data_IF_532523512603
#
_entry.id   IF_532523512603
#
_cell.length_a   1.000
_cell.length_b   1.000
_cell.length_c   1.000
_cell.angle_alpha   90.00
_cell.angle_beta   90.00
_cell.angle_gamma   90.00
#
_symmetry.space_group_name_H-M   'P 1'
#
loop_
_entity.id
_entity.type
_entity.pdbx_description
1 polymer ?
#
# COMPACT_ATOMS: atom_id res chain seq x y z
N UNK A 1 -15.53 21.39 -10.07
CA UNK A 1 -15.52 19.89 -10.95
C UNK A 1 -13.72 20.14 -11.38
N UNK A 2 -13.17 21.03 -11.63
CA UNK A 2 -11.79 20.46 -11.85
C UNK A 2 -10.82 20.63 -10.58
N UNK A 3 -10.67 21.07 -9.29
CA UNK A 3 -10.39 20.63 -8.01
C UNK A 3 -10.35 19.17 -7.68
N UNK A 4 -11.64 18.51 -7.63
CA UNK A 4 -11.84 17.50 -7.37
C UNK A 4 -11.23 16.78 -8.09
N UNK A 5 -11.15 16.60 -9.55
CA UNK A 5 -10.46 15.72 -10.57
C UNK A 5 -8.85 16.14 -10.27
N UNK A 6 -8.37 17.00 -10.09
CA UNK A 6 -6.70 17.54 -9.56
C UNK A 6 -6.45 16.69 -8.84
N UNK A 7 -7.16 16.93 -7.79
CA UNK A 7 -6.73 16.66 -6.05
C UNK A 7 -7.31 15.02 -5.67
N UNK A 8 -8.52 14.46 -6.74
CA UNK A 8 -8.15 12.77 -6.89
C UNK A 8 -6.74 12.05 -7.47
N UNK A 9 -6.66 13.02 -8.57
CA UNK A 9 -5.19 12.61 -9.91
C UNK A 9 -4.12 12.54 -8.02
N UNK A 10 -3.59 13.86 -7.73
CA UNK A 10 -2.83 14.13 -6.84
C UNK A 10 -2.36 12.74 -6.20
N UNK A 11 -4.05 12.53 -5.01
CA UNK A 11 -3.50 11.53 -4.28
C UNK A 11 -3.50 9.64 -5.10
N UNK A 12 -3.88 9.42 -6.02
CA UNK A 12 -3.86 8.42 -6.37
C UNK A 12 -2.28 8.56 -7.42
N UNK A 13 -1.90 9.57 -7.69
CA UNK A 13 0.07 9.86 -8.30
C UNK A 13 0.29 8.88 -6.91
N UNK A 14 0.31 10.26 -5.80
CA UNK A 14 0.97 10.07 -4.30
C UNK A 14 0.94 8.37 -3.84
N UNK A 15 -0.06 7.74 -3.68
CA UNK A 15 0.25 6.77 -3.44
C UNK A 15 0.73 5.27 -4.17
N UNK A 16 0.76 5.34 -5.79
CA UNK A 16 1.25 4.67 -7.04
C UNK A 16 2.87 5.23 -6.40
N UNK A 17 2.63 6.14 -6.12
CA UNK A 17 4.56 6.45 -6.16
C UNK A 17 5.18 5.73 -4.70
N UNK A 18 4.46 5.66 -4.12
CA UNK A 18 4.99 5.41 -2.31
C UNK A 18 5.19 3.61 -2.58
N UNK A 19 4.31 3.39 -3.19
CA UNK A 19 4.27 1.50 -3.66
C UNK A 19 5.12 1.01 -4.57
N UNK A 20 5.62 2.07 -5.64
CA UNK A 20 6.31 1.46 -6.58
C UNK A 20 7.79 2.26 -5.75
N UNK A 21 8.01 3.14 -5.13
CA UNK A 21 9.10 2.86 -3.82
C UNK A 21 9.41 1.58 -3.90
N UNK A 22 8.76 1.40 -3.50
CA UNK A 22 8.51 -0.02 -2.39
C UNK A 22 9.07 -1.46 -3.52
N UNK A 23 8.66 -1.14 -4.74
CA UNK A 23 8.45 -2.20 -5.82
C UNK A 23 10.28 -2.07 -6.09
N UNK A 24 10.32 -0.90 -6.72
CA UNK A 24 11.98 -0.85 -7.38
C UNK A 24 13.07 -1.35 -6.37
N UNK A 25 12.94 -1.24 -4.64
CA UNK A 25 13.91 -1.82 -3.79
C UNK A 25 14.28 -2.92 -4.02
N UNK A 26 12.29 -4.08 -4.14
CA UNK A 26 12.69 -5.53 -4.18
C UNK A 26 14.18 -6.04 -4.53
N UNK A 27 14.78 -5.55 -5.77
CA UNK A 27 15.62 -6.39 -5.70
C UNK A 27 17.26 -6.39 -5.39
N UNK A 28 17.09 -5.15 -4.72
CA UNK A 28 18.07 -4.99 -3.47
C UNK A 28 17.50 -5.69 -2.26
N UNK A 29 16.46 -5.44 -1.85
CA UNK A 29 15.89 -6.36 -0.47
C UNK A 29 15.94 -7.35 -0.62
N UNK A 30 16.00 -8.33 -1.54
CA UNK A 30 15.91 -9.86 -1.70
C UNK A 30 17.25 -10.43 -1.71
N UNK A 31 18.30 -9.53 -1.47
CA UNK A 31 19.94 -9.88 -1.45
C UNK A 31 20.70 -10.02 0.14
N UNK A 32 19.31 -9.33 0.88
CA UNK A 32 19.85 -8.60 2.48
C UNK A 32 19.75 -10.09 3.28
N UNK A 33 20.17 -10.31 4.04
CA UNK A 33 20.43 -11.17 5.07
C UNK A 33 19.22 -10.97 5.92
N UNK A 34 18.95 -12.15 6.76
CA UNK A 34 17.38 -11.25 7.23
C UNK A 34 17.68 -10.91 8.73
N UNK A 35 18.80 -10.47 9.00
CA UNK A 35 19.01 -9.26 10.58
C UNK A 35 19.57 -8.06 9.77
N UNK A 36 20.23 -7.55 8.48
CA UNK A 36 20.23 -6.25 7.96
C UNK A 36 18.42 -5.63 7.41
N UNK A 37 17.81 -7.11 6.69
CA UNK A 37 16.49 -6.71 6.13
C UNK A 37 15.74 -5.94 7.35
N UNK A 38 15.71 -6.96 8.42
CA UNK A 38 14.90 -6.06 9.47
C UNK A 38 15.37 -4.96 10.17
N UNK A 39 16.65 -4.71 10.63
CA UNK A 39 17.05 -3.42 10.79
C UNK A 39 17.19 -2.59 10.18
N UNK A 40 16.11 -2.54 8.50
CA UNK A 40 16.51 -1.06 7.36
C UNK A 40 14.96 -0.99 7.68
N UNK A 41 13.67 -1.69 7.91
CA UNK A 41 12.21 -1.88 7.97
C UNK A 41 12.21 -0.50 8.73
N UNK A 42 12.60 0.09 10.33
CA UNK A 42 12.23 1.04 10.81
C UNK A 42 12.72 2.56 10.45
N UNK A 43 13.45 2.50 8.78
CA UNK A 43 13.76 3.81 8.34
C UNK A 43 13.11 4.15 7.49
N UNK A 44 11.80 3.18 6.95
CA UNK A 44 10.15 3.40 6.22
C UNK A 44 9.24 3.66 7.47
N UNK A 45 9.32 3.67 8.60
CA UNK A 45 8.37 3.98 9.46
C UNK A 45 8.69 4.85 10.36
N UNK A 46 8.00 6.04 10.45
CA UNK A 46 6.27 6.22 10.18
C UNK A 46 6.12 6.72 8.87
N UNK A 47 6.88 7.25 8.07
CA UNK A 47 6.78 8.69 7.22
C UNK A 47 6.19 7.73 6.43
N UNK A 48 6.45 6.66 5.32
CA UNK A 48 5.94 5.99 4.62
C UNK A 48 4.91 5.17 4.43
N UNK A 49 4.69 4.92 5.53
CA UNK A 49 3.06 4.20 6.39
C UNK A 49 2.08 5.04 6.54
N UNK A 50 2.44 6.32 6.71
CA UNK A 50 1.50 7.38 7.32
C UNK A 50 1.23 8.48 5.84
N UNK A 51 2.02 8.43 4.92
CA UNK A 51 1.80 8.99 3.48
C UNK A 51 1.67 8.39 2.70
N UNK A 52 1.10 7.02 2.84
CA UNK A 52 0.98 5.83 1.78
C UNK A 52 -0.85 5.89 2.34
N UNK A 53 -1.06 5.68 3.65
CA UNK A 53 -2.03 5.61 4.13
C UNK A 53 -2.93 6.46 4.11
N UNK A 54 -2.63 8.11 3.89
CA UNK A 54 -3.21 9.20 3.53
C UNK A 54 -3.71 9.08 2.29
N UNK A 55 -2.83 9.12 1.63
CA UNK A 55 -2.69 8.99 -0.59
C UNK A 55 -3.69 8.06 -0.70
N UNK A 56 -3.68 7.22 0.00
CA UNK A 56 -4.92 5.51 -0.36
C UNK A 56 -5.87 6.04 -0.13
N UNK A 57 -6.07 6.41 1.04
CA UNK A 57 -7.69 6.78 1.52
C UNK A 57 -8.29 8.13 0.16
N UNK A 58 -7.38 9.25 0.94
CA UNK A 58 -8.03 10.24 -0.03
C UNK A 58 -8.28 10.42 -1.49
N UNK A 59 -7.27 9.26 -1.66
CA UNK A 59 -7.43 8.82 -2.98
C UNK A 59 -8.63 8.00 -3.49
N UNK A 60 -9.02 6.95 -2.86
CA UNK A 60 -10.69 6.12 -2.95
C UNK A 60 -11.61 7.37 -2.64
N UNK A 61 -11.51 7.98 -1.47
CA UNK A 61 -12.70 9.20 -0.93
C UNK A 61 -12.94 10.11 -2.33
N UNK A 62 -11.87 10.52 -2.74
CA UNK A 62 -11.83 11.78 -3.93
C UNK A 62 -12.23 11.18 -5.43
N UNK A 63 -12.03 9.85 -5.77
CA UNK A 63 -12.40 9.18 -6.84
C UNK A 63 -13.72 8.87 -6.63
N UNK A 64 -14.13 8.01 -5.38
CA UNK A 64 -15.18 7.73 -5.31
C UNK A 64 -16.38 8.87 -5.42
N UNK A 65 -15.79 10.55 -5.04
CA UNK A 65 -16.71 11.58 -5.27
C UNK A 65 -17.25 11.69 -6.41
N UNK A 66 -15.78 11.57 -7.13
CA UNK A 66 -16.02 12.14 -8.54
C UNK A 66 -16.84 10.91 -9.07
N UNK A 67 -16.90 9.70 -9.19
CA UNK A 67 -17.75 8.89 -9.67
C UNK A 67 -19.05 9.49 -9.88
N UNK A 68 -19.69 10.03 -8.22
CA UNK A 68 -20.67 10.20 -7.98
C UNK A 68 -21.22 11.79 -8.65
N UNK A 69 -20.16 12.27 -9.02
CA UNK A 69 -20.54 13.92 -10.01
C UNK A 69 -20.76 13.58 -11.20
N UNK A 70 -20.46 12.19 -11.73
CA UNK A 70 -20.53 11.87 -13.68
C UNK A 70 -21.51 10.86 -13.65
N UNK A 71 -22.28 11.22 -14.82
CA UNK A 71 -23.68 10.42 -14.92
C UNK A 71 -23.16 9.25 -15.73
N UNK A 72 -23.62 7.55 -15.38
CA UNK A 72 -23.67 6.83 -15.38
C UNK A 72 -23.35 6.32 -17.21
N UNK A 73 -23.89 7.08 -17.97
CA UNK A 73 -23.89 7.36 -19.32
C UNK A 73 -22.45 8.20 -19.71
N UNK A 74 -21.91 8.69 -19.29
CA UNK A 74 -20.49 9.40 -19.85
C UNK A 74 -19.47 8.39 -20.25
N UNK A 75 -18.69 8.21 -20.91
CA UNK A 75 -17.31 7.77 -21.24
C UNK A 75 -16.51 7.65 -20.43
N UNK A 76 -16.58 9.00 -19.48
CA UNK A 76 -15.13 9.15 -18.46
C UNK A 76 -15.84 8.75 -17.15
N UNK A 77 -17.24 7.87 -16.93
CA UNK A 77 -17.52 7.13 -15.99
C UNK A 77 -16.48 6.05 -15.49
N UNK A 78 -16.49 5.21 -16.82
CA UNK A 78 -15.79 4.02 -16.78
C UNK A 78 -14.55 3.88 -16.52
N UNK A 79 -13.79 5.32 -17.10
CA UNK A 79 -12.78 5.17 -16.92
C UNK A 79 -12.55 5.77 -15.29
N UNK A 80 -13.27 6.66 -14.69
CA UNK A 80 -13.27 6.70 -13.23
C UNK A 80 -13.56 5.34 -12.45
N UNK A 81 -14.48 4.80 -12.77
CA UNK A 81 -14.56 3.77 -12.14
C UNK A 81 -13.61 2.40 -12.04
N UNK A 82 -12.93 2.39 -13.26
CA UNK A 82 -11.60 1.50 -13.16
C UNK A 82 -10.34 2.12 -12.43
N UNK A 83 -10.20 3.61 -12.18
CA UNK A 83 -9.24 4.09 -11.52
C UNK A 83 -10.13 3.42 -9.53
N UNK A 84 -10.96 4.07 -9.39
CA UNK A 84 -11.59 2.89 -8.63
C UNK A 84 -11.78 1.76 -8.03
N UNK A 85 -11.77 0.98 -8.84
CA UNK A 85 -11.52 -0.70 -8.72
C UNK A 85 -10.40 -0.80 -8.63
N UNK A 86 -9.21 -0.13 -9.46
CA UNK A 86 -7.99 -0.73 -9.20
C UNK A 86 -7.54 -0.04 -7.67
N UNK A 87 -8.06 1.37 -7.06
CA UNK A 87 -7.79 1.60 -5.62
C UNK A 87 -7.87 0.58 -4.94
N UNK A 88 -9.07 0.24 -5.16
CA UNK A 88 -9.88 -1.09 -4.16
C UNK A 88 -9.06 -2.56 -4.45
N UNK A 89 -8.95 -2.88 -5.39
CA UNK A 89 -7.56 -4.01 -5.08
C UNK A 89 -6.76 -3.57 -4.47
N UNK A 90 -6.14 -2.70 -4.68
CA UNK A 90 -4.74 -1.87 -4.02
C UNK A 90 -5.11 -2.12 -2.38
N UNK A 91 -5.98 -1.81 -1.92
CA UNK A 91 -6.55 -1.94 -0.83
C UNK A 91 -6.58 -3.21 -0.45
N UNK A 92 -7.53 -3.84 -0.61
CA UNK A 92 -7.76 -5.26 -0.61
C UNK A 92 -5.95 -6.39 -0.56
N UNK A 93 -5.56 -6.04 -1.27
CA UNK A 93 -3.50 -6.64 -1.65
C UNK A 93 -3.19 -6.76 0.09
N UNK A 94 -3.67 -5.03 0.31
CA UNK A 94 -3.16 -4.40 1.27
C UNK A 94 -3.31 -5.24 2.99
N UNK A 95 -4.89 -5.16 2.89
CA UNK A 95 -5.53 -6.13 4.38
C UNK A 95 -5.33 -7.17 4.33
N UNK A 96 -5.15 -7.80 2.81
CA UNK A 96 -5.15 -9.24 2.77
C UNK A 96 -3.54 -10.15 3.19
N UNK A 97 -2.62 -9.48 2.49
CA UNK A 97 -1.31 -9.85 2.58
C UNK A 97 -0.50 -8.87 2.90
N UNK A 98 -0.57 -7.66 2.80
CA UNK A 98 0.64 -7.12 2.93
C UNK A 98 0.78 -6.60 5.21
N UNK A 99 -0.59 -6.49 5.30
CA UNK A 99 -0.44 -5.82 6.93
C UNK A 99 -0.61 -7.44 7.89
N UNK A 100 -1.43 -8.69 7.25
CA UNK A 100 -1.06 -9.63 8.07
C UNK A 100 0.41 -10.40 8.27
N UNK A 101 1.13 -10.22 7.07
CA UNK A 101 3.09 -10.01 6.90
C UNK A 101 3.61 -9.60 7.70
N UNK A 102 3.14 -7.72 7.21
CA UNK A 102 3.58 -6.82 8.18
C UNK A 102 4.03 -7.43 9.98
N UNK A 103 2.71 -7.76 10.65
CA UNK A 103 2.63 -7.70 11.75
C UNK A 103 3.92 -9.10 12.20
N UNK A 104 4.20 -9.15 11.82
CA UNK A 104 5.69 -10.87 11.91
C UNK A 104 6.92 -9.79 12.32
N UNK A 105 7.30 -8.72 11.52
CA UNK A 105 8.25 -7.83 11.95
C UNK A 105 8.15 -7.34 12.87
N UNK A 106 7.09 -6.20 12.68
CA UNK A 106 7.05 -5.30 13.62
C UNK A 106 6.41 -5.30 15.08
N UNK A 107 6.43 -6.98 15.18
CA UNK A 107 6.37 -7.70 16.84
C UNK A 107 8.17 -7.70 17.11
N UNK A 108 8.77 -7.67 16.22
CA UNK A 108 10.24 -7.83 16.46
C UNK A 108 11.36 -7.09 16.64
N UNK A 109 10.57 -5.77 15.79
CA UNK A 109 11.29 -4.39 16.04
C UNK A 109 11.06 -3.42 17.37
N UNK A 110 12.12 -3.45 17.54
CA UNK A 110 11.48 -2.25 19.00
C UNK A 110 10.77 -0.86 18.08
N UNK A 111 9.92 -1.05 18.08
CA UNK A 111 8.86 -0.27 17.31
C UNK A 111 8.30 0.83 18.44
N UNK A 112 8.70 2.14 18.50
CA UNK A 112 7.92 2.84 19.35
C UNK A 112 6.50 2.58 19.81
N UNK A 113 5.67 2.60 21.21
CA UNK A 113 4.31 2.20 21.47
C UNK A 113 3.64 3.44 20.93
N UNK A 114 3.86 4.13 20.55
CA UNK A 114 3.00 4.94 19.35
C UNK A 114 2.68 4.31 17.93
N UNK A 115 3.92 3.71 17.80
CA UNK A 115 4.10 3.12 16.27
C UNK A 115 2.91 1.71 16.01
N UNK A 116 3.09 1.09 17.12
CA UNK A 116 2.37 -0.20 17.27
C UNK A 116 1.01 -0.11 17.24
N UNK A 117 1.02 1.19 18.33
CA UNK A 117 -0.69 1.33 18.40
C UNK A 117 -1.21 1.74 17.86
N UNK A 118 -0.83 2.66 16.75
CA UNK A 118 -1.64 3.26 15.32
C UNK A 118 -1.87 1.92 14.12
N UNK A 119 -0.96 0.89 14.41
CA UNK A 119 -0.99 -0.71 13.36
C UNK A 119 -1.87 -1.40 14.09
N UNK A 120 -2.69 -1.12 15.30
CA UNK A 120 -3.44 -2.17 16.14
C UNK A 120 -2.52 -3.66 16.26
N UNK A 121 -1.21 -3.90 16.55
CA UNK A 121 0.03 -4.65 16.74
C UNK A 121 -0.70 -5.31 18.73
N UNK A 122 -0.85 -6.33 18.18
CA UNK A 122 -1.13 -6.80 19.74
C UNK A 122 0.11 -7.17 20.10
N UNK A 123 0.66 -7.70 21.88
CA UNK A 123 1.77 -7.42 22.85
C UNK A 123 1.74 -9.22 23.22
N UNK A 124 0.68 -9.88 22.18
CA UNK A 124 0.98 -11.01 23.08
C UNK A 124 2.13 -12.18 22.19
N UNK A 125 3.09 -12.35 22.71
CA UNK A 125 4.42 -13.25 22.39
C UNK A 125 4.38 -14.55 22.61
N UNK A 126 4.02 -15.62 22.30
CA UNK A 126 3.99 -16.75 22.27
C UNK A 126 5.32 -17.51 22.02
N UNK A 127 6.56 -18.18 22.99
CA UNK A 127 7.90 -18.44 22.61
C UNK A 127 7.72 -19.47 21.49
N UNK A 128 6.51 -20.19 21.38
CA UNK A 128 6.48 -21.71 20.69
C UNK A 128 6.17 -21.43 19.33
N UNK A 129 5.46 -20.26 18.89
CA UNK A 129 5.56 -19.29 17.40
C UNK A 129 6.85 -18.98 16.86
N UNK A 130 8.26 -18.87 17.72
CA UNK A 130 9.39 -18.46 17.45
C UNK A 130 9.85 -18.96 16.43
N UNK A 131 10.25 -20.55 16.75
CA UNK A 131 10.48 -21.55 15.76
C UNK A 131 10.08 -21.96 14.43
N UNK A 132 8.44 -21.79 14.66
CA UNK A 132 7.98 -22.06 13.45
C UNK A 132 8.53 -20.80 12.60
N UNK A 133 8.32 -19.87 12.53
CA UNK A 133 8.89 -18.59 11.93
C UNK A 133 9.86 -18.58 11.35
N UNK A 134 11.12 -19.64 12.45
CA UNK A 134 12.01 -18.87 11.60
C UNK A 134 12.24 -19.72 10.15
N UNK A 135 11.35 -20.94 10.17
CA UNK A 135 11.57 -21.62 8.71
C UNK A 135 10.90 -20.47 7.30
N UNK A 136 9.87 -19.92 8.25
CA UNK A 136 9.05 -19.33 7.04
C UNK A 136 9.39 -17.76 6.66
N UNK A 137 10.79 -17.65 7.11
CA UNK A 137 11.01 -16.46 7.08
C UNK A 137 11.33 -15.63 5.55
N UNK A 138 11.71 -16.73 4.31
CA UNK A 138 12.00 -16.71 3.46
C UNK A 138 10.90 -15.98 2.15
N UNK A 139 9.64 -16.81 2.63
CA UNK A 139 8.39 -17.41 2.21
C UNK A 139 7.49 -16.08 2.30
N UNK A 140 7.53 -15.46 3.66
CA UNK A 140 7.00 -14.18 4.39
C UNK A 140 7.24 -12.96 3.52
N UNK A 141 9.19 -12.88 3.32
CA UNK A 141 9.72 -11.64 2.62
C UNK A 141 9.32 -11.95 1.35
N UNK A 142 9.56 -12.73 0.81
CA UNK A 142 9.05 -13.05 -0.95
C UNK A 142 7.56 -12.36 -0.76
N UNK A 143 6.38 -12.92 0.17
CA UNK A 143 5.05 -12.87 -0.05
C UNK A 143 5.06 -11.02 0.41
N UNK A 144 5.41 -10.62 0.93
CA UNK A 144 5.13 -9.11 1.26
C UNK A 144 5.97 -8.04 0.02
N UNK A 145 7.04 -8.27 -0.02
CA UNK A 145 7.86 -7.99 -1.40
C UNK A 145 6.86 -7.70 -2.54
N UNK A 146 6.21 -9.35 -2.72
CA UNK A 146 5.37 -9.21 -4.06
C UNK A 146 3.89 -8.65 -3.57
N UNK A 147 3.45 -8.03 -2.71
CA UNK A 147 2.52 -7.82 -2.18
C UNK A 147 2.56 -6.03 -2.37
N UNK A 148 3.70 -5.66 -2.69
CA UNK A 148 4.40 -4.17 -2.53
C UNK A 148 4.19 -4.13 -4.41
N UNK A 149 4.46 -5.04 -5.13
CA UNK A 149 4.83 -5.23 -6.29
C UNK A 149 3.28 -4.96 -7.13
N UNK A 150 2.47 -5.97 -6.88
CA UNK A 150 1.39 -5.76 -7.16
C UNK A 150 0.15 -4.40 -6.78
N UNK A 151 0.62 -4.08 -5.76
CA UNK A 151 0.04 -2.53 -5.12
C UNK A 151 0.59 -1.55 -6.30
N UNK A 152 1.82 -1.89 -6.30
CA UNK A 152 2.45 -0.55 -7.52
C UNK A 152 1.58 -0.92 -8.90
N UNK A 153 1.78 -2.23 -8.99
CA UNK A 153 1.04 -2.00 -10.41
C UNK A 153 -0.42 -1.60 -10.43
N UNK A 154 -1.45 -1.95 -9.05
CA UNK A 154 -2.86 -1.09 -9.30
C UNK A 154 -2.57 -0.19 -9.20
N UNK A 155 -2.23 0.97 -8.42
CA UNK A 155 -1.53 1.90 -8.41
C UNK A 155 -1.46 2.79 -9.72
N UNK A 156 -0.34 2.57 -10.40
CA UNK A 156 -0.22 2.83 -11.87
C UNK A 156 -1.71 2.82 -12.75
N UNK A 157 -2.22 1.52 -13.06
CA UNK A 157 -3.17 1.21 -13.49
C UNK A 157 -4.39 2.26 -13.15
N UNK A 158 -4.53 2.69 -11.51
CA UNK A 158 -5.12 3.74 -11.18
C UNK A 158 -5.38 5.24 -12.15
N UNK A 159 -3.84 5.43 -11.72
CA UNK A 159 -3.08 6.62 -12.33
C UNK A 159 -3.29 7.00 -13.54
N UNK A 160 -3.36 6.01 -14.80
CA UNK A 160 -3.51 5.72 -16.02
C UNK A 160 -5.07 6.24 -16.38
N UNK A 161 -5.87 5.75 -15.36
CA UNK A 161 -7.05 5.34 -15.82
C UNK A 161 -7.59 7.12 -15.26
N UNK A 162 -7.27 7.38 -13.89
CA UNK A 162 -8.04 8.78 -14.06
C UNK A 162 -7.08 9.62 -14.95
N UNK A 163 -5.81 9.45 -15.02
CA UNK A 163 -5.38 10.83 -15.78
C UNK A 163 -6.14 10.85 -17.22
N UNK A 164 -6.66 9.80 -17.88
CA UNK A 164 -7.50 9.65 -19.11
C UNK A 164 -8.44 10.33 -18.55
N UNK A 165 -9.23 10.14 -17.61
CA UNK A 165 -10.79 10.83 -17.18
C UNK A 165 -10.87 12.31 -17.06
N UNK A 166 -9.81 12.44 -16.89
CA UNK A 166 -9.25 14.33 -16.46
C UNK A 166 -9.17 14.88 -17.47
N UNK A 167 -8.33 14.02 -18.96
CA UNK A 167 -8.08 14.81 -20.15
C UNK A 167 -9.16 14.62 -20.77
N UNK A 168 -10.36 13.92 -20.32
CA UNK A 168 -11.94 13.97 -21.25
C UNK A 168 -12.71 15.03 -20.86
#
# INVERSE_FOLDING_TARGET
MLALKVSAEVFVAAAMALSLAHALEYPGKMRLDRSTYVAIQPMYYPAFVIGRGISESLGLILTFALLLTIPNGAEQFNWVAAAFASLLAMQFVYWTITYPVSNFWMERAHLDRAVRRFFGLSTTTHATARREHESLWPSLQQCWEISQIARAFFGFVSVVTIAVAVAM
#
